data_IF_340901080130
#
_entry.id   IF_340901080130
#
_cell.length_a   1.000
_cell.length_b   1.000
_cell.length_c   1.000
_cell.angle_alpha   90.00
_cell.angle_beta   90.00
_cell.angle_gamma   90.00
#
_symmetry.space_group_name_H-M   'P 1'
#
loop_
_entity.id
_entity.type
_entity.pdbx_description
1 polymer ?
#
# COMPACT_ATOMS: atom_id res chain seq x y z
N UNK A 1 10.06 -4.43 31.07
CA UNK A 1 8.96 -3.96 31.39
C UNK A 1 9.26 -2.29 31.56
N UNK A 2 9.00 -1.45 30.75
CA UNK A 2 8.98 -0.07 30.90
C UNK A 2 7.94 0.72 30.13
N UNK A 3 6.89 0.94 30.54
CA UNK A 3 5.92 2.07 30.76
C UNK A 3 5.38 2.36 29.55
N UNK A 4 3.84 2.24 28.90
CA UNK A 4 3.05 2.56 28.01
C UNK A 4 2.91 4.47 28.77
N UNK A 5 3.39 5.11 28.04
CA UNK A 5 2.52 6.80 27.61
C UNK A 5 2.81 7.74 28.64
N UNK A 6 3.25 8.89 28.41
CA UNK A 6 2.86 10.27 28.71
C UNK A 6 2.60 10.54 27.38
N UNK A 7 1.15 11.43 26.97
CA UNK A 7 1.40 12.08 25.87
C UNK A 7 1.22 11.46 24.36
N UNK A 8 0.00 10.56 24.06
CA UNK A 8 -0.33 10.31 22.96
C UNK A 8 -1.25 11.74 22.52
N UNK A 9 -0.74 12.42 22.39
CA UNK A 9 -1.49 13.95 20.91
C UNK A 9 -2.02 13.18 20.35
N UNK A 10 -3.39 13.25 20.11
CA UNK A 10 -4.35 12.91 18.80
C UNK A 10 -3.16 13.80 17.76
N UNK A 11 -2.10 12.60 17.22
CA UNK A 11 -1.82 13.40 15.68
C UNK A 11 -3.23 13.95 14.78
N UNK A 12 -3.39 15.07 14.82
CA UNK A 12 -5.02 15.12 13.94
C UNK A 12 -4.02 15.36 12.49
N UNK A 13 -4.42 14.52 11.40
CA UNK A 13 -4.26 14.02 10.20
C UNK A 13 -5.50 14.62 8.99
N UNK A 14 -5.04 14.93 7.78
CA UNK A 14 -6.03 15.08 6.63
C UNK A 14 -5.68 14.10 5.88
N UNK A 15 -6.34 13.31 4.84
CA UNK A 15 -6.30 12.33 4.17
C UNK A 15 -6.32 13.26 3.06
N UNK A 16 -5.16 13.36 2.42
CA UNK A 16 -5.09 13.76 0.75
C UNK A 16 -5.83 13.13 -0.40
N UNK A 17 -5.38 11.72 -0.10
CA UNK A 17 -6.35 10.48 -0.77
C UNK A 17 -6.65 9.45 -0.01
N UNK A 18 -7.56 8.74 -0.15
CA UNK A 18 -7.63 7.29 0.33
C UNK A 18 -8.46 6.48 -0.97
N UNK A 19 -7.70 5.10 -1.33
CA UNK A 19 -8.21 4.22 -2.83
C UNK A 19 -8.66 2.88 -1.82
N UNK A 20 -9.90 2.73 -1.73
CA UNK A 20 -10.66 1.83 -1.17
C UNK A 20 -10.83 0.31 -2.17
N UNK A 21 -10.44 1.21 -3.41
CA UNK A 21 -10.88 0.08 -4.89
C UNK A 21 -12.45 0.09 -4.54
N UNK A 22 -13.11 0.66 -4.27
CA UNK A 22 -14.88 0.68 -4.58
C UNK A 22 -15.53 -0.91 -4.26
N UNK A 23 -16.81 -0.99 -4.35
CA UNK A 23 -17.29 -2.09 -3.96
C UNK A 23 -18.02 -2.50 -5.26
N UNK A 24 -18.37 -4.33 -5.46
CA UNK A 24 -19.25 -4.43 -6.20
C UNK A 24 -19.41 -6.16 -6.21
N UNK A 25 -20.46 -6.84 -6.89
CA UNK A 25 -21.01 -7.89 -6.72
C UNK A 25 -20.16 -8.93 -7.39
N UNK A 26 -19.08 -8.78 -8.68
CA UNK A 26 -18.14 -9.67 -9.23
C UNK A 26 -16.94 -9.57 -8.71
N UNK A 27 -16.10 -11.30 -8.83
CA UNK A 27 -14.68 -11.45 -8.24
C UNK A 27 -13.83 -10.53 -8.50
N UNK A 28 -14.40 -10.25 -9.87
CA UNK A 28 -13.03 -9.17 -10.83
C UNK A 28 -14.00 -7.57 -11.16
N UNK A 29 -13.07 -6.87 -10.80
CA UNK A 29 -13.83 -5.29 -10.68
C UNK A 29 -13.15 -5.44 -12.23
N UNK A 30 -14.17 -4.33 -12.89
CA UNK A 30 -13.33 -3.94 -14.34
C UNK A 30 -12.95 -2.44 -14.26
N UNK A 31 -12.47 -2.29 -13.37
CA UNK A 31 -11.69 -0.74 -12.88
C UNK A 31 -10.29 -1.16 -13.45
N UNK A 32 -9.73 -0.14 -13.43
CA UNK A 32 -7.89 -0.03 -14.23
C UNK A 32 -7.30 0.95 -13.00
N UNK A 33 -5.74 0.40 -13.34
CA UNK A 33 -4.88 1.86 -12.35
C UNK A 33 -5.45 3.19 -12.42
N UNK A 34 -5.81 3.24 -13.85
CA UNK A 34 -5.79 4.43 -14.35
C UNK A 34 -7.28 5.45 -13.65
N UNK A 35 -8.19 4.49 -13.48
CA UNK A 35 -9.48 5.07 -12.58
C UNK A 35 -8.84 5.15 -11.03
N UNK A 36 -8.03 4.91 -10.55
CA UNK A 36 -7.49 5.42 -9.16
C UNK A 36 -5.92 6.04 -9.75
N UNK A 37 -5.71 6.84 -10.32
CA UNK A 37 -4.69 7.75 -10.56
C UNK A 37 -3.57 7.46 -10.48
N UNK A 38 -3.50 5.86 -10.36
CA UNK A 38 -1.85 5.12 -10.43
C UNK A 38 -1.14 4.52 -12.08
N UNK A 39 -0.01 3.69 -11.56
CA UNK A 39 0.42 3.18 -12.48
C UNK A 39 1.00 1.55 -11.72
N UNK A 40 1.13 0.64 -12.34
CA UNK A 40 1.53 -0.19 -12.26
C UNK A 40 2.85 -1.25 -13.43
N UNK A 41 4.03 -1.84 -12.84
CA UNK A 41 4.67 -2.30 -14.59
C UNK A 41 3.65 -3.98 -13.98
N UNK A 42 2.82 -4.38 -13.34
CA UNK A 42 2.24 -5.44 -13.71
C UNK A 42 0.88 -5.65 -14.82
N UNK A 43 0.61 -6.88 -15.47
CA UNK A 43 -0.89 -7.05 -16.50
C UNK A 43 -1.86 -7.41 -15.72
N UNK A 44 -2.82 -6.33 -15.76
CA UNK A 44 -4.38 -6.57 -15.57
C UNK A 44 -4.76 -8.00 -16.03
N UNK A 45 -5.29 -8.87 -15.44
CA UNK A 45 -5.87 -10.01 -15.41
C UNK A 45 -7.23 -10.08 -15.05
N UNK A 46 -8.31 -10.93 -15.83
CA UNK A 46 -10.15 -10.94 -15.46
C UNK A 46 -10.22 -12.39 -15.39
N UNK A 47 -8.84 -13.62 -15.42
CA UNK A 47 -9.04 -14.66 -15.84
C UNK A 47 -8.99 -15.76 -14.73
N UNK A 48 -9.22 -16.70 -14.83
CA UNK A 48 -9.14 -18.03 -13.70
C UNK A 48 -8.12 -18.22 -12.98
N UNK A 49 -6.90 -17.12 -13.20
CA UNK A 49 -5.81 -17.42 -12.46
C UNK A 49 -5.19 -16.27 -12.88
N UNK A 50 -4.06 -16.09 -11.67
CA UNK A 50 -3.49 -14.58 -11.36
C UNK A 50 -1.96 -15.24 -11.60
N UNK A 51 -1.28 -14.97 -12.59
CA UNK A 51 -0.01 -15.78 -12.74
C UNK A 51 0.86 -14.82 -12.10
N UNK A 52 2.50 -15.33 -12.36
CA UNK A 52 3.78 -14.07 -11.72
C UNK A 52 3.90 -12.92 -13.01
N UNK A 53 3.46 -11.43 -11.99
CA UNK A 53 3.29 -10.09 -12.72
C UNK A 53 1.92 -9.76 -13.34
N UNK A 54 0.66 -10.40 -13.07
CA UNK A 54 -0.03 -10.22 -13.39
C UNK A 54 -0.96 -9.57 -12.19
N UNK A 55 -1.90 -8.97 -12.16
CA UNK A 55 -2.79 -8.33 -10.70
C UNK A 55 -4.20 -7.75 -11.10
N UNK A 56 -4.91 -8.28 -10.38
CA UNK A 56 -6.58 -7.91 -10.26
C UNK A 56 -6.80 -7.23 -9.47
N UNK A 57 -8.12 -6.40 -9.50
CA UNK A 57 -9.08 -6.12 -8.14
C UNK A 57 -10.20 -6.81 -7.68
N UNK A 58 -10.06 -7.64 -6.60
CA UNK A 58 -10.98 -8.80 -6.36
C UNK A 58 -11.50 -8.25 -4.85
N UNK A 59 -13.08 -8.85 -4.76
CA UNK A 59 -14.13 -8.32 -3.65
C UNK A 59 -13.46 -9.66 -2.78
N UNK A 60 -12.57 -10.64 -3.47
CA UNK A 60 -12.54 -11.66 -2.02
C UNK A 60 -11.27 -12.17 -2.84
N UNK A 61 -10.17 -12.91 -2.10
CA UNK A 61 -9.12 -13.92 -2.72
C UNK A 61 -10.07 -14.97 -3.32
N UNK A 62 -9.28 -14.81 -4.86
CA UNK A 62 -10.02 -16.24 -5.55
C UNK A 62 -9.36 -17.70 -4.81
N UNK A 63 -10.88 -18.68 -4.81
CA UNK A 63 -10.06 -19.63 -4.50
C UNK A 63 -9.31 -20.72 -5.40
N UNK A 64 -8.40 -20.27 -6.75
CA UNK A 64 -7.74 -20.56 -7.45
C UNK A 64 -6.95 -22.02 -7.06
N UNK A 65 -6.06 -21.09 -6.61
CA UNK A 65 -4.57 -22.12 -5.53
C UNK A 65 -5.43 -22.53 -4.27
N UNK A 66 -5.43 -23.66 -3.92
CA UNK A 66 -5.36 -24.11 -2.69
C UNK A 66 -4.23 -23.76 -1.14
N UNK A 67 -3.30 -23.14 -2.00
CA UNK A 67 -2.85 -22.62 -0.47
C UNK A 67 -2.81 -21.16 -0.41
N UNK A 68 -3.75 -20.29 -1.07
CA UNK A 68 -4.55 -19.02 -1.07
C UNK A 68 -5.39 -19.06 0.30
N UNK A 69 -5.42 -17.50 1.22
CA UNK A 69 -6.68 -17.46 1.80
C UNK A 69 -7.96 -17.58 0.75
N UNK A 70 -8.11 -18.28 0.45
CA UNK A 70 -9.72 -18.26 -0.32
C UNK A 70 -11.05 -17.86 -0.14
N UNK A 71 -12.03 -17.19 -0.60
CA UNK A 71 -12.50 -16.15 -0.17
C UNK A 71 -13.04 -15.16 1.11
N UNK A 72 -11.44 -15.07 1.37
CA UNK A 72 -10.70 -14.04 2.59
C UNK A 72 -11.44 -12.32 1.63
N UNK A 73 -12.29 -11.65 2.83
CA UNK A 73 -12.31 -10.19 2.17
C UNK A 73 -11.56 -9.36 2.24
N UNK A 74 -11.44 -7.90 1.86
CA UNK A 74 -10.62 -6.94 1.56
C UNK A 74 -10.96 -6.47 2.94
N UNK A 75 -10.15 -5.42 3.44
CA UNK A 75 -9.62 -4.73 4.72
C UNK A 75 -10.77 -3.45 4.76
N UNK A 76 -11.41 -3.16 3.91
CA UNK A 76 -12.55 -1.94 4.32
C UNK A 76 -13.46 -2.30 4.82
N UNK A 77 -13.99 -1.71 5.91
CA UNK A 77 -15.07 -1.92 6.84
C UNK A 77 -16.28 -1.35 6.44
N UNK A 78 -17.36 -2.41 6.53
CA UNK A 78 -18.71 -1.94 6.69
C UNK A 78 -18.99 -1.60 4.74
N UNK A 79 -17.90 -2.13 3.98
CA UNK A 79 -18.04 -2.46 2.30
C UNK A 79 -18.73 -3.80 2.55
N UNK A 80 -19.80 -4.09 1.35
CA UNK A 80 -20.02 -5.57 1.41
C UNK A 80 -19.56 -5.12 -0.04
N UNK A 81 -18.44 -6.86 -0.14
CA UNK A 81 -18.14 -6.83 -1.29
C UNK A 81 -16.61 -5.70 -1.97
N UNK A 82 -16.05 -5.23 -1.19
CA UNK A 82 -14.98 -4.59 -1.11
C UNK A 82 -14.18 -4.67 -2.09
N UNK A 83 -13.57 -4.38 -2.83
CA UNK A 83 -12.49 -4.27 -3.95
C UNK A 83 -11.45 -4.48 -2.96
N UNK A 84 -10.41 -5.12 -3.74
CA UNK A 84 -8.79 -5.28 -3.01
C UNK A 84 -7.88 -5.69 -4.59
N UNK A 85 -6.30 -5.32 -3.93
CA UNK A 85 -5.37 -5.17 -5.56
C UNK A 85 -4.83 -5.96 -5.09
N UNK A 86 -5.00 -7.33 -5.89
CA UNK A 86 -4.23 -8.49 -5.22
C UNK A 86 -3.06 -8.78 -6.62
N UNK A 87 -1.81 -8.63 -5.88
CA UNK A 87 -0.61 -9.01 -7.02
C UNK A 87 0.51 -9.92 -6.99
N UNK A 88 0.64 -10.77 -8.13
CA UNK A 88 1.12 -11.68 -7.93
C UNK A 88 2.74 -11.60 -8.39
N UNK A 89 3.81 -11.45 -7.51
CA UNK A 89 4.89 -10.55 -7.61
C UNK A 89 5.68 -11.21 -8.77
N UNK A 90 6.24 -10.71 -9.43
CA UNK A 90 7.16 -11.56 -11.08
C UNK A 90 8.63 -11.24 -10.21
N UNK A 91 9.19 -10.16 -9.78
CA UNK A 91 10.29 -9.86 -10.30
C UNK A 91 10.87 -8.48 -9.11
N UNK A 92 12.31 -8.50 -8.65
CA UNK A 92 12.96 -7.71 -7.69
C UNK A 92 12.60 -6.41 -8.74
N UNK A 93 12.46 -4.88 -7.73
CA UNK A 93 12.07 -3.66 -8.52
C UNK A 93 10.76 -3.96 -9.40
N UNK A 94 9.91 -4.68 -9.28
CA UNK A 94 8.86 -4.53 -10.24
C UNK A 94 7.96 -3.24 -9.15
N UNK A 95 7.77 -1.81 -9.80
CA UNK A 95 6.70 -1.20 -9.69
C UNK A 95 5.37 -2.02 -9.01
N UNK A 96 4.80 -2.07 -8.11
CA UNK A 96 3.84 -2.59 -7.50
C UNK A 96 2.69 -1.27 -7.78
N UNK A 97 2.32 -0.29 -7.45
CA UNK A 97 2.10 1.31 -7.25
C UNK A 97 3.34 2.14 -7.60
N UNK A 98 2.84 3.28 -8.80
CA UNK A 98 3.56 4.14 -9.22
C UNK A 98 2.22 5.45 -8.92
N UNK A 99 2.29 6.49 -8.07
CA UNK A 99 1.21 7.40 -8.08
C UNK A 99 1.83 8.99 -8.00
N UNK A 100 1.43 9.90 -9.19
CA UNK A 100 2.41 11.25 -9.19
C UNK A 100 1.18 11.96 -8.19
N UNK A 101 1.72 12.82 -7.06
CA UNK A 101 1.60 13.84 -6.58
C UNK A 101 1.79 14.90 -6.28
N UNK A 102 0.69 15.76 -7.14
CA UNK A 102 1.23 17.11 -7.20
C UNK A 102 0.67 18.38 -5.85
N UNK A 103 1.07 19.59 -5.61
CA UNK A 103 0.49 20.40 -4.67
C UNK A 103 0.84 20.28 -3.17
N UNK A 104 1.65 19.35 -2.66
CA UNK A 104 2.48 19.38 -1.55
C UNK A 104 3.34 20.56 -0.82
N UNK A 105 2.63 21.27 0.51
CA UNK A 105 2.97 21.62 1.30
C UNK A 105 4.44 21.33 1.56
N UNK A 106 5.67 22.19 1.12
CA UNK A 106 7.45 21.71 1.53
C UNK A 106 7.38 22.38 2.44
N UNK A 107 7.97 21.19 3.22
CA UNK A 107 7.81 21.03 4.74
C UNK A 107 6.94 20.16 5.73
N UNK A 108 5.98 20.20 5.50
CA UNK A 108 4.78 19.71 6.04
C UNK A 108 5.18 17.77 5.75
N UNK A 109 4.67 17.22 7.17
CA UNK A 109 5.04 15.65 7.21
C UNK A 109 3.98 15.05 6.60
N UNK A 110 4.27 14.49 5.81
CA UNK A 110 3.01 13.26 5.54
C UNK A 110 3.16 11.71 5.50
N UNK A 111 2.56 10.97 5.51
CA UNK A 111 2.46 9.83 5.64
C UNK A 111 1.79 8.88 4.78
N UNK A 112 2.88 8.16 3.64
CA UNK A 112 2.68 7.38 2.79
C UNK A 112 1.80 5.95 3.47
N UNK A 113 0.65 4.92 3.01
CA UNK A 113 0.55 4.06 3.74
C UNK A 113 -0.38 3.60 3.23
N UNK A 114 -0.40 2.01 2.83
CA UNK A 114 -1.64 0.55 2.75
C UNK A 114 -2.12 -0.05 3.43
N UNK A 115 -2.76 -0.85 3.95
CA UNK A 115 -3.29 -1.73 4.28
C UNK A 115 -2.61 -3.08 3.41
N UNK A 116 -2.13 -4.26 3.84
CA UNK A 116 -1.02 -5.20 3.00
C UNK A 116 -1.31 -6.54 3.84
N UNK A 117 -1.79 -7.67 3.18
CA UNK A 117 -2.11 -8.96 3.82
C UNK A 117 -1.19 -9.87 2.73
N UNK A 118 -0.58 -10.92 3.41
CA UNK A 118 -0.01 -12.16 2.54
C UNK A 118 -1.41 -13.12 2.49
N UNK A 119 -1.46 -13.50 1.14
CA UNK A 119 -2.33 -14.40 0.94
C UNK A 119 -2.34 -16.04 1.11
N UNK A 120 -0.89 -16.23 1.44
CA UNK A 120 -0.66 -17.52 1.50
C UNK A 120 -1.44 -18.43 2.92
N UNK A 121 -1.67 -18.98 3.23
CA UNK A 121 -1.14 -20.14 4.15
C UNK A 121 -0.24 -20.20 5.42
N UNK A 122 -0.10 -19.85 6.12
CA UNK A 122 0.79 -20.05 6.93
C UNK A 122 1.89 -21.72 7.01
N UNK A 123 0.88 -22.51 7.33
CA UNK A 123 1.44 -23.98 6.78
C UNK A 123 1.76 -24.36 5.63
N UNK A 124 1.83 -23.57 4.47
CA UNK A 124 2.42 -23.87 3.42
C UNK A 124 3.71 -23.50 3.31
N UNK A 125 4.17 -23.36 4.23
CA UNK A 125 5.86 -22.74 4.38
C UNK A 125 6.22 -22.11 3.31
N UNK A 126 5.78 -20.90 2.30
CA UNK A 126 6.28 -20.45 1.06
C UNK A 126 7.00 -19.46 1.27
N UNK A 127 7.11 -18.71 0.32
CA UNK A 127 8.32 -17.20 0.15
C UNK A 127 7.03 -16.06 0.64
N UNK A 128 7.72 -14.96 0.98
CA UNK A 128 6.59 -13.78 1.81
C UNK A 128 7.20 -12.89 0.76
N UNK A 129 5.56 -12.16 0.54
CA UNK A 129 5.83 -10.56 0.11
C UNK A 129 6.45 -10.04 0.71
N UNK A 130 7.49 -9.23 0.03
CA UNK A 130 8.49 -7.71 0.78
C UNK A 130 7.88 -6.79 -0.02
N UNK A 131 7.53 -5.54 0.46
CA UNK A 131 7.48 -4.58 -0.29
C UNK A 131 7.91 -3.36 0.59
N UNK A 132 8.65 -2.85 -0.81
CA UNK A 132 9.27 -0.94 0.00
C UNK A 132 8.89 0.15 -0.95
N UNK A 133 8.43 0.85 0.37
CA UNK A 133 7.85 2.34 0.03
C UNK A 133 8.61 3.06 -0.05
N UNK A 134 8.47 3.94 -1.72
CA UNK A 134 9.82 4.93 -1.87
C UNK A 134 8.97 6.73 -1.80
N UNK A 135 9.79 7.22 -1.24
CA UNK A 135 8.83 9.05 -2.03
C UNK A 135 10.32 9.16 -2.53
N UNK A 136 9.62 9.90 -3.99
CA UNK A 136 11.17 10.44 -4.81
C UNK A 136 10.52 11.86 -5.10
N UNK A 137 11.26 12.90 -5.37
CA UNK A 137 11.10 13.93 -6.16
C UNK A 137 10.73 13.84 -7.96
N UNK A 138 9.82 14.48 -8.45
CA UNK A 138 9.54 14.66 -9.94
C UNK A 138 10.71 14.89 -10.61
N UNK A 139 10.94 14.13 -11.56
CA UNK A 139 12.12 15.09 -12.75
C UNK A 139 13.43 15.07 -12.53
N UNK A 140 13.33 14.16 -10.63
CA UNK A 140 15.14 14.27 -10.32
C UNK A 140 15.15 13.00 -10.20
N UNK A 141 15.76 12.05 -11.47
CA UNK A 141 15.59 10.58 -11.43
C UNK A 141 16.91 10.49 -10.58
N UNK A 142 16.94 9.99 -9.02
CA UNK A 142 17.87 9.32 -8.23
C UNK A 142 17.50 10.32 -7.01
N UNK A 143 16.45 11.37 -6.65
CA UNK A 143 16.49 11.59 -4.98
C UNK A 143 15.59 11.19 -4.42
N UNK A 144 15.65 10.19 -3.64
CA UNK A 144 14.77 9.26 -2.87
C UNK A 144 14.75 10.27 -1.13
N UNK A 145 13.58 11.06 -0.90
CA UNK A 145 13.22 11.57 -0.03
C UNK A 145 13.32 10.54 0.99
N UNK A 146 12.73 9.69 1.05
CA UNK A 146 12.21 8.53 1.68
C UNK A 146 11.90 7.00 1.18
N UNK A 147 12.72 6.05 1.90
CA UNK A 147 12.05 4.82 1.81
C UNK A 147 12.30 3.92 3.24
N UNK A 148 11.67 2.58 3.18
CA UNK A 148 11.39 2.03 3.93
C UNK A 148 10.53 0.59 3.48
N UNK A 149 11.45 -0.74 4.18
CA UNK A 149 11.04 -1.70 3.85
C UNK A 149 9.77 -2.54 4.65
N UNK A 150 9.12 -3.14 4.10
CA UNK A 150 7.72 -3.72 5.01
C UNK A 150 8.35 -4.89 6.22
N UNK A 151 9.64 -5.16 5.44
CA UNK A 151 10.07 -6.92 5.73
C UNK A 151 9.14 -7.74 4.97
N UNK A 152 9.41 -8.72 5.57
CA UNK A 152 8.50 -10.16 5.11
C UNK A 152 7.13 -9.92 5.67
N UNK A 153 5.95 -9.59 4.45
CA UNK A 153 4.46 -10.03 5.11
C UNK A 153 4.07 -11.37 5.44
N UNK A 154 4.07 -11.16 6.91
CA UNK A 154 3.98 -13.06 7.97
C UNK A 154 2.76 -13.49 6.98
N UNK A 155 3.13 -15.05 6.67
CA UNK A 155 2.16 -16.02 6.72
C UNK A 155 1.05 -16.27 7.72
N UNK A 156 -0.23 -16.30 8.04
CA UNK A 156 -1.05 -16.40 9.06
C UNK A 156 -1.82 -17.62 9.01
N UNK A 157 -2.20 -18.47 9.74
CA UNK A 157 -3.28 -19.05 9.50
C UNK A 157 -4.46 -18.79 9.49
N UNK A 158 -5.30 -17.70 9.65
CA UNK A 158 -6.03 -16.87 9.15
C UNK A 158 -5.49 -15.84 8.44
N UNK A 159 -5.93 -15.11 7.53
CA UNK A 159 -5.59 -13.85 6.89
C UNK A 159 -5.72 -12.86 7.44
N UNK A 160 -4.69 -12.24 7.57
CA UNK A 160 -4.75 -10.57 8.87
C UNK A 160 -4.01 -9.56 7.73
N UNK A 161 -4.82 -8.34 8.08
CA UNK A 161 -4.28 -7.49 7.71
C UNK A 161 -3.36 -6.70 8.04
N UNK A 162 -2.30 -5.55 8.40
CA UNK A 162 -1.39 -4.96 8.71
C UNK A 162 -0.82 -3.87 7.89
N UNK A 163 -1.16 -2.95 8.47
CA UNK A 163 -0.75 -1.29 7.83
C UNK A 163 0.44 -1.37 8.27
N UNK A 164 1.26 -1.01 6.98
CA UNK A 164 2.93 -0.26 6.75
C UNK A 164 2.36 0.89 5.64
N UNK A 165 3.73 1.65 5.65
CA UNK A 165 4.42 2.69 5.28
C UNK A 165 5.21 3.88 5.51
N UNK A 166 5.62 4.48 4.90
CA UNK A 166 6.65 5.86 5.67
C UNK A 166 5.85 6.69 5.44
N UNK A 167 6.45 7.72 7.25
CA UNK A 167 6.38 9.05 6.98
C UNK A 167 7.06 9.87 6.31
N UNK A 168 7.26 11.05 5.65
CA UNK A 168 7.98 11.82 5.16
C UNK A 168 8.06 13.22 5.08
N UNK A 169 8.78 14.31 5.25
CA UNK A 169 8.78 15.80 4.82
C UNK A 169 8.76 16.09 3.55
N UNK A 170 7.76 16.95 2.97
CA UNK A 170 7.96 17.29 1.76
C UNK A 170 8.96 17.70 1.52
N UNK A 171 10.28 17.56 0.65
CA UNK A 171 11.11 18.50 0.39
C UNK A 171 10.79 19.05 -1.37
N UNK A 172 9.83 18.65 -1.97
CA UNK A 172 9.56 19.25 -3.50
C UNK A 172 7.89 19.35 -3.13
N UNK A 173 7.43 20.30 -3.89
CA UNK A 173 5.81 20.35 -4.19
C UNK A 173 4.79 18.97 -5.29
N UNK A 174 5.81 18.40 -5.48
CA UNK A 174 5.64 17.49 -6.43
C UNK A 174 6.48 16.10 -6.09
N UNK A 175 5.96 15.02 -6.00
CA UNK A 175 6.30 13.83 -5.74
C UNK A 175 5.98 12.40 -6.23
N UNK A 176 6.39 11.50 -6.60
CA UNK A 176 6.07 10.32 -6.87
C UNK A 176 6.28 9.06 -5.88
N UNK A 177 4.99 8.43 -5.32
CA UNK A 177 5.00 7.68 -4.46
C UNK A 177 4.66 5.88 -4.95
N UNK A 178 5.43 5.27 -4.06
CA UNK A 178 6.04 4.33 -5.03
C UNK A 178 5.87 2.66 -3.62
N UNK A 179 5.25 1.84 -3.87
CA UNK A 179 5.68 0.78 -3.89
C UNK A 179 5.94 -0.31 -5.15
N UNK A 180 7.49 -0.62 -4.26
CA UNK A 180 8.02 -1.88 -5.24
C UNK A 180 8.57 -3.06 -4.47
N UNK A 181 8.35 -4.11 -5.56
CA UNK A 181 8.78 -5.23 -4.73
C UNK A 181 10.34 -5.61 -4.28
N UNK A 182 10.66 -5.76 -3.47
CA UNK A 182 11.39 -6.22 -2.60
C UNK A 182 11.90 -7.62 -2.06
N UNK A 183 11.33 -8.74 -3.48
CA UNK A 183 11.72 -9.92 -3.26
C UNK A 183 11.80 -10.27 -4.83
N UNK A 184 12.01 -11.41 -4.94
CA UNK A 184 12.44 -11.82 -6.63
C UNK A 184 11.36 -12.61 -6.83
N UNK A 185 11.35 -13.36 -7.74
CA UNK A 185 9.94 -14.26 -8.86
C UNK A 185 9.91 -15.27 -7.48
N UNK A 186 9.34 -16.06 -7.19
CA UNK A 186 9.06 -17.20 -6.47
C UNK A 186 7.41 -17.71 -5.63
N UNK A 187 7.46 -18.94 -5.45
CA UNK A 187 6.08 -19.63 -5.08
C UNK A 187 6.05 -18.67 -4.11
N UNK A 188 4.54 -17.99 -3.52
CA UNK A 188 4.16 -17.26 -2.25
C UNK A 188 4.09 -16.07 -2.36
N UNK A 189 4.94 -15.39 -2.80
CA UNK A 189 5.39 -13.76 -2.62
C UNK A 189 3.84 -13.22 -3.45
N UNK A 190 2.68 -13.75 -3.20
CA UNK A 190 1.53 -13.44 -3.71
C UNK A 190 0.67 -11.79 -2.68
N UNK A 191 0.29 -11.08 -3.15
CA UNK A 191 -0.08 -10.75 -1.96
C UNK A 191 -1.05 -9.80 -2.40
N UNK A 192 -1.99 -9.19 -1.49
CA UNK A 192 -3.76 -8.11 -1.04
C UNK A 192 -2.90 -6.84 -0.79
N UNK A 193 -3.85 -5.88 -1.39
CA UNK A 193 -2.93 -4.38 -1.20
C UNK A 193 -4.83 -3.29 -0.62
N UNK A 194 -4.81 -2.63 0.27
CA UNK A 194 -6.06 -2.52 0.35
C UNK A 194 -5.81 -0.79 1.02
N UNK A 195 -6.82 -0.13 0.99
CA UNK A 195 -7.00 1.28 1.96
C UNK A 195 -5.50 1.71 1.76
N UNK A 196 -5.12 2.81 0.43
CA UNK A 196 -4.13 3.25 -0.10
C UNK A 196 -4.18 4.25 0.55
N UNK A 197 -3.14 5.12 1.58
CA UNK A 197 -3.93 6.23 2.19
C UNK A 197 -2.22 7.45 1.60
N UNK A 198 -2.55 8.82 1.30
CA UNK A 198 -1.68 9.21 1.59
C UNK A 198 -2.42 10.62 2.88
N UNK A 199 -1.87 10.77 4.17
CA UNK A 199 -2.10 11.54 4.52
C UNK A 199 -1.32 13.00 5.08
N UNK A 200 -1.59 13.98 5.87
CA UNK A 200 -0.86 15.24 6.21
C UNK A 200 -1.19 15.25 7.56
N UNK A 201 -0.12 15.45 8.43
CA UNK A 201 -0.10 15.55 10.27
C UNK A 201 -0.07 17.11 10.14
N UNK A 202 -1.51 17.48 10.47
CA UNK A 202 -1.55 18.80 11.59
C UNK A 202 -0.70 18.84 12.19
N UNK A 203 0.20 20.03 12.31
CA UNK A 203 0.94 20.85 13.30
C UNK A 203 -0.17 21.59 13.87
N UNK A 204 0.13 21.79 15.13
CA UNK A 204 -0.54 23.07 15.66
C UNK A 204 0.00 24.15 14.80
N UNK A 205 -0.34 25.01 14.96
CA UNK A 205 -0.05 26.21 13.35
C UNK A 205 -0.11 27.37 14.66
N UNK A 206 0.45 26.71 16.09
CA UNK A 206 0.31 28.32 17.53
C UNK A 206 1.56 28.56 17.38
N UNK A 207 3.09 27.75 16.53
CA UNK A 207 4.42 28.11 17.03
C UNK A 207 5.64 28.64 16.07
N UNK A 208 4.48 29.47 15.06
CA UNK A 208 5.03 30.43 14.06
C UNK A 208 4.96 31.88 14.66
N UNK A 209 4.87 32.34 15.91
CA UNK A 209 5.37 33.36 16.67
C UNK A 209 6.78 33.68 17.60
N UNK A 210 7.19 32.90 16.97
CA UNK A 210 9.00 33.94 17.66
C UNK A 210 8.95 35.35 17.09
N UNK A 211 8.85 36.07 18.22
CA UNK A 211 8.77 37.82 17.47
C UNK A 211 10.65 37.43 17.85
N UNK A 212 10.77 38.40 16.25
CA UNK A 212 11.65 39.40 16.53
C UNK A 212 12.19 40.37 17.76
N UNK A 213 12.86 40.04 18.86
CA UNK A 213 13.12 41.09 19.52
C UNK A 213 14.78 40.91 19.64
#
# INVERSE_FOLDING_TARGET
SVDLCPGHNAVNFTTIFLITFENGSTLFSNKTPADYNFTTSHVKTWASKINDGMFAFVNEVPDFFKVWHGNASDYTINENDGYMFMVNIEKLDAQIFNYKIDDLRIGRLYEFSAYIANVIRKEKCLNKPNIRFEVRAINESGNIIAKKGSGDVPACYNMSWSKYGISFKATHSSVVLLMISNVAEGNGNDVVIDDIELRVYLTNDLDDTFTTG
#
